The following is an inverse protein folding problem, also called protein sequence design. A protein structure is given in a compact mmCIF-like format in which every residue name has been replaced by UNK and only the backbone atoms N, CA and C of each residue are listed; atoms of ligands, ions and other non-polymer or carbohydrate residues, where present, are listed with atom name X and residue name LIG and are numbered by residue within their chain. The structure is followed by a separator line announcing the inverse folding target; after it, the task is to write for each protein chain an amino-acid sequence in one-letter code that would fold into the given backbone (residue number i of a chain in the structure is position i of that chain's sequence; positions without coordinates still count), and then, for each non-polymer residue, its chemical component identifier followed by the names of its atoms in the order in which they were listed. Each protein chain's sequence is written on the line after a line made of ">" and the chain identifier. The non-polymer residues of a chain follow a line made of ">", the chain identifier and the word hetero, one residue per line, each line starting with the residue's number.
data_IF_240662107905
#
_entry.id   IF_240662107905
#
_cell.length_a   1.000
_cell.length_b   1.000
_cell.length_c   1.000
_cell.angle_alpha   90.00
_cell.angle_beta   90.00
_cell.angle_gamma   90.00
#
_symmetry.space_group_name_H-M   'P 1'
#
loop_
_entity.id
_entity.type
_entity.pdbx_description
1 polymer ?
#
# COMPACT_ATOMS: atom_id res chain seq x y z
N UNK A 1 12.22 26.68 -72.60
CA UNK A 1 12.56 26.91 -71.41
C UNK A 1 10.89 26.94 -70.36
N UNK A 2 11.07 26.16 -69.79
CA UNK A 2 9.95 25.18 -69.17
C UNK A 2 9.56 26.26 -67.85
N UNK A 3 8.61 27.35 -68.09
CA UNK A 3 8.21 27.75 -66.64
C UNK A 3 7.73 27.03 -65.45
N UNK A 4 7.86 27.38 -64.33
CA UNK A 4 7.88 25.89 -63.37
C UNK A 4 7.07 27.45 -62.21
N UNK A 5 5.78 26.67 -62.37
CA UNK A 5 4.52 27.50 -61.49
C UNK A 5 4.62 26.84 -59.92
N UNK A 6 4.83 27.68 -59.06
CA UNK A 6 5.22 27.03 -57.82
C UNK A 6 3.89 26.91 -56.79
N UNK A 7 2.98 25.95 -56.61
CA UNK A 7 2.23 26.20 -55.69
C UNK A 7 2.28 26.13 -54.64
N UNK A 8 1.42 27.49 -53.65
CA UNK A 8 1.32 27.62 -52.19
C UNK A 8 0.54 26.40 -51.34
N UNK A 9 1.05 25.42 -50.62
CA UNK A 9 0.42 24.99 -50.17
C UNK A 9 0.20 25.67 -48.45
N UNK A 10 -1.18 26.11 -48.19
CA UNK A 10 -1.57 26.31 -46.77
C UNK A 10 -1.88 25.08 -45.64
N UNK A 11 -0.86 25.21 -44.91
CA UNK A 11 -0.82 24.27 -43.73
C UNK A 11 -1.77 24.47 -42.75
N UNK A 12 -2.88 23.94 -42.76
CA UNK A 12 -3.95 24.61 -41.30
C UNK A 12 -3.43 23.53 -39.93
N UNK A 13 -2.77 24.84 -39.06
CA UNK A 13 -3.22 24.26 -37.60
C UNK A 13 -4.21 24.22 -37.02
N UNK A 14 -4.71 23.06 -37.08
CA UNK A 14 -5.89 22.77 -35.85
C UNK A 14 -5.15 22.86 -34.16
N UNK A 15 -5.15 23.50 -34.21
CA UNK A 15 -5.20 23.92 -32.48
C UNK A 15 -6.43 23.29 -31.63
N UNK A 16 -5.87 21.57 -31.04
CA UNK A 16 -6.65 20.73 -30.33
C UNK A 16 -6.58 21.51 -28.46
N UNK A 17 -7.67 22.18 -28.45
CA UNK A 17 -7.69 22.81 -27.05
C UNK A 17 -8.12 21.45 -26.05
N UNK A 18 -6.75 21.31 -25.79
CA UNK A 18 -6.95 20.66 -24.13
C UNK A 18 -7.20 21.03 -23.39
N UNK A 19 -8.67 20.43 -23.22
CA UNK A 19 -9.83 20.69 -22.04
C UNK A 19 -9.14 20.43 -20.70
N UNK A 20 -8.65 21.51 -19.77
CA UNK A 20 -8.11 20.66 -18.34
C UNK A 20 -9.46 20.17 -17.50
N UNK A 21 -9.18 18.95 -17.14
CA UNK A 21 -10.14 18.07 -16.22
C UNK A 21 -10.34 19.43 -14.74
N UNK A 22 -11.30 20.34 -14.56
CA UNK A 22 -11.60 20.72 -13.63
C UNK A 22 -11.20 20.07 -12.10
N UNK A 23 -10.97 21.02 -11.06
CA UNK A 23 -10.44 20.34 -10.07
C UNK A 23 -11.72 19.67 -9.42
N UNK A 24 -12.03 18.59 -9.29
CA UNK A 24 -13.08 17.74 -8.35
C UNK A 24 -11.94 18.24 -6.86
N UNK A 25 -13.34 18.56 -6.04
CA UNK A 25 -12.39 18.90 -4.48
C UNK A 25 -13.10 17.24 -3.93
N UNK A 26 -12.37 17.05 -3.28
CA UNK A 26 -11.99 15.46 -2.16
C UNK A 26 -13.64 15.19 -1.59
N UNK A 27 -14.46 14.12 -1.92
CA UNK A 27 -15.19 14.09 -0.74
C UNK A 27 -15.10 14.04 0.71
N UNK A 28 -13.62 13.35 1.23
CA UNK A 28 -13.36 13.52 2.41
C UNK A 28 -11.84 13.86 2.36
N UNK A 29 -11.08 14.16 3.13
CA UNK A 29 -9.51 14.21 3.77
C UNK A 29 -9.61 14.69 5.14
N UNK A 30 -8.06 14.16 5.51
CA UNK A 30 -7.85 14.54 6.91
C UNK A 30 -6.34 15.16 6.90
N UNK A 31 -5.70 16.10 7.16
CA UNK A 31 -5.08 16.35 7.56
C UNK A 31 -4.18 16.12 9.45
N UNK A 32 -2.92 15.53 9.38
CA UNK A 32 -2.41 15.82 10.63
C UNK A 32 -0.91 16.07 10.40
N UNK A 33 -0.35 16.58 11.65
CA UNK A 33 0.20 17.82 11.13
C UNK A 33 1.74 17.50 11.54
N UNK A 34 2.81 17.84 11.55
CA UNK A 34 3.97 17.93 12.09
C UNK A 34 4.09 17.71 13.59
N UNK A 35 4.20 16.72 14.18
CA UNK A 35 4.40 16.48 15.25
C UNK A 35 5.53 15.33 16.22
N UNK A 36 5.49 15.24 17.33
CA UNK A 36 6.44 14.55 18.22
C UNK A 36 5.18 13.96 19.04
N UNK A 37 4.11 14.34 19.12
CA UNK A 37 2.60 14.02 20.24
C UNK A 37 1.94 12.86 20.05
N UNK A 38 1.83 11.97 20.31
CA UNK A 38 0.85 10.93 20.17
C UNK A 38 -0.68 11.69 20.07
N UNK A 39 -1.18 12.64 20.71
CA UNK A 39 -2.17 13.55 21.16
C UNK A 39 -2.38 14.20 20.08
N UNK A 40 -1.55 14.56 18.93
CA UNK A 40 -1.68 15.73 18.08
C UNK A 40 -2.85 15.26 17.58
N UNK A 41 -3.91 16.52 16.44
CA UNK A 41 -5.34 16.11 16.13
C UNK A 41 -4.87 15.18 14.92
N UNK A 42 -5.88 14.11 14.38
CA UNK A 42 -5.82 13.88 13.08
C UNK A 42 -5.18 12.64 13.03
N UNK A 43 -4.09 12.47 13.88
CA UNK A 43 -3.21 11.27 13.37
C UNK A 43 -3.95 10.10 13.15
N UNK A 44 -5.37 9.97 13.64
CA UNK A 44 -6.33 8.47 12.99
C UNK A 44 -7.14 8.54 12.87
N UNK A 45 -7.31 9.67 11.63
CA UNK A 45 -8.91 10.61 11.38
C UNK A 45 -9.78 9.60 10.33
N UNK A 46 -10.56 9.22 10.47
CA UNK A 46 -10.93 8.03 10.07
C UNK A 46 -12.35 8.25 8.92
N UNK A 47 -12.59 7.42 7.90
CA UNK A 47 -14.02 7.71 7.19
C UNK A 47 -14.46 6.60 6.78
N UNK A 48 -16.19 6.04 6.69
CA UNK A 48 -16.35 5.13 6.47
C UNK A 48 -16.99 5.55 4.55
N UNK A 49 -16.95 4.67 4.03
CA UNK A 49 -17.83 5.16 2.54
C UNK A 49 -18.23 3.87 1.96
N UNK A 50 -19.66 3.71 2.20
CA UNK A 50 -19.86 2.49 2.01
C UNK A 50 -19.20 1.11 2.62
N UNK A 51 -18.87 0.21 2.10
CA UNK A 51 -18.29 -0.87 2.63
C UNK A 51 -16.72 -1.06 2.98
N UNK A 52 -16.20 0.59 2.69
CA UNK A 52 -14.92 0.55 2.88
C UNK A 52 -14.80 2.02 4.05
N UNK A 53 -13.53 1.49 5.04
CA UNK A 53 -12.84 2.19 6.00
C UNK A 53 -11.79 3.09 4.92
N UNK A 54 -11.94 4.33 5.69
CA UNK A 54 -10.04 4.94 5.49
C UNK A 54 -9.49 5.39 6.29
N UNK A 55 -8.32 5.93 7.05
CA UNK A 55 -7.77 6.24 8.00
C UNK A 55 -6.45 7.01 7.57
N UNK A 56 -6.28 7.86 7.83
CA UNK A 56 -4.99 8.89 8.42
C UNK A 56 -3.91 8.15 9.09
N UNK A 57 -3.87 7.16 9.28
CA UNK A 57 -2.79 6.46 10.40
C UNK A 57 -0.85 7.22 10.58
N UNK A 58 -0.96 7.91 10.94
CA UNK A 58 0.43 8.40 11.63
C UNK A 58 0.40 8.20 13.11
N UNK A 59 1.46 6.85 13.26
CA UNK A 59 1.54 6.26 14.49
C UNK A 59 2.88 6.24 14.78
N UNK A 60 3.82 6.76 14.15
CA UNK A 60 5.42 7.24 14.98
C UNK A 60 5.18 8.01 16.18
N UNK A 61 4.16 9.11 16.03
CA UNK A 61 4.72 9.89 17.82
C UNK A 61 4.34 9.13 19.06
N UNK A 62 3.81 7.78 18.60
CA UNK A 62 3.02 7.36 19.57
C UNK A 62 4.66 5.81 20.24
N UNK A 63 4.95 5.74 19.52
CA UNK A 63 6.38 5.06 19.61
C UNK A 63 7.78 6.38 19.60
N UNK A 64 7.14 7.25 19.69
CA UNK A 64 8.24 8.16 19.91
C UNK A 64 9.08 9.22 19.11
N UNK A 65 8.78 8.53 17.89
CA UNK A 65 9.23 9.39 16.58
C UNK A 65 8.41 10.32 16.22
N UNK A 66 9.58 11.40 15.74
CA UNK A 66 9.30 12.60 14.87
C UNK A 66 8.67 12.61 13.79
N UNK A 67 7.20 13.01 12.94
CA UNK A 67 6.47 12.64 12.19
C UNK A 67 6.43 14.09 11.00
N UNK A 68 6.58 13.78 10.03
CA UNK A 68 6.38 15.14 9.45
C UNK A 68 4.43 15.62 8.89
N UNK A 69 4.34 16.59 8.25
CA UNK A 69 2.59 16.54 7.94
C UNK A 69 2.20 15.29 7.31
N UNK A 70 1.23 14.87 7.06
CA UNK A 70 0.48 13.96 6.31
C UNK A 70 -0.84 14.66 5.98
N UNK A 71 -1.47 14.16 4.53
CA UNK A 71 -3.23 14.58 4.40
C UNK A 71 -3.38 13.25 3.26
N UNK A 72 -4.14 12.79 3.89
CA UNK A 72 -5.28 11.70 3.52
C UNK A 72 -6.14 12.44 2.49
N UNK A 73 -6.70 12.04 1.24
CA UNK A 73 -7.89 12.92 0.51
C UNK A 73 -8.65 11.33 -0.28
N UNK A 74 -9.91 11.62 -0.30
CA UNK A 74 -10.68 10.61 -0.78
C UNK A 74 -11.72 11.04 -1.55
N UNK A 75 -11.83 10.54 -2.87
CA UNK A 75 -13.10 10.48 -3.59
C UNK A 75 -13.84 9.21 -3.91
N UNK A 76 -13.41 7.61 -3.45
CA UNK A 76 -13.87 6.94 -3.75
C UNK A 76 -13.40 5.57 -3.43
N UNK A 77 -13.46 4.35 -2.99
CA UNK A 77 -12.78 3.14 -2.86
C UNK A 77 -11.67 3.35 -4.20
N UNK A 78 -12.11 4.16 -5.19
CA UNK A 78 -11.71 3.65 -6.75
C UNK A 78 -10.78 4.97 -7.00
N UNK A 79 -10.55 5.88 -5.77
CA UNK A 79 -9.86 6.80 -6.28
C UNK A 79 -9.67 7.88 -4.75
N UNK A 80 -8.55 7.27 -4.32
CA UNK A 80 -7.74 7.96 -3.25
C UNK A 80 -6.30 8.39 -3.19
N UNK A 81 -6.03 8.85 -2.12
CA UNK A 81 -4.22 8.91 -1.95
C UNK A 81 -4.08 9.70 -0.86
N UNK A 82 -3.02 9.96 -0.51
CA UNK A 82 -2.31 10.52 0.24
C UNK A 82 -0.75 11.62 -0.07
N UNK A 83 -0.78 12.78 -0.08
CA UNK A 83 0.50 13.39 0.69
C UNK A 83 1.11 13.66 1.60
N UNK A 84 2.18 12.83 2.21
CA UNK A 84 3.06 13.13 3.09
C UNK A 84 4.58 13.65 3.05
N UNK A 85 5.26 14.32 3.92
CA UNK A 85 6.32 14.93 4.01
C UNK A 85 6.95 14.14 5.56
N UNK A 86 7.23 12.83 5.33
CA UNK A 86 8.04 12.26 6.62
C UNK A 86 9.09 12.47 6.42
N UNK A 87 10.16 12.87 7.66
CA UNK A 87 11.33 12.57 7.66
C UNK A 87 12.44 11.82 7.53
N UNK A 88 13.42 12.09 7.19
CA UNK A 88 14.74 11.26 6.50
C UNK A 88 14.83 10.50 7.90
N UNK A 89 14.29 9.37 8.29
CA UNK A 89 14.70 9.44 9.73
C UNK A 89 14.17 7.19 10.06
N UNK A 90 14.58 6.48 10.64
CA UNK A 90 14.39 5.00 10.65
C UNK A 90 12.85 4.57 11.00
N UNK A 91 12.75 3.94 11.10
CA UNK A 91 11.57 3.44 11.36
C UNK A 91 9.54 3.68 10.78
N UNK A 92 8.89 3.00 10.58
CA UNK A 92 7.30 3.39 9.83
C UNK A 92 6.89 4.29 10.65
N UNK A 93 6.65 5.35 10.10
CA UNK A 93 5.76 6.94 10.68
C UNK A 93 4.11 6.37 10.40
N UNK A 94 3.86 6.36 9.24
CA UNK A 94 2.22 5.70 8.95
C UNK A 94 2.33 5.37 8.02
N UNK A 95 1.05 5.20 7.97
CA UNK A 95 0.09 3.84 7.18
C UNK A 95 -1.56 4.45 6.37
N UNK A 96 -1.29 5.45 6.09
CA UNK A 96 -2.78 5.93 5.21
C UNK A 96 -3.38 4.52 4.43
N UNK A 97 -4.49 3.86 4.74
CA UNK A 97 -4.95 3.10 4.25
C UNK A 97 -6.31 3.12 4.00
N UNK A 98 -6.92 2.24 3.14
CA UNK A 98 -8.30 2.07 3.06
C UNK A 98 -8.60 0.25 3.27
N UNK A 99 -9.29 0.34 4.04
CA UNK A 99 -10.14 -1.23 4.63
C UNK A 99 -11.24 -1.71 4.09
N UNK A 100 -11.26 -2.87 4.30
CA UNK A 100 -12.30 -3.64 4.20
C UNK A 100 -12.97 -4.75 5.05
N UNK A 101 -13.38 -4.46 5.73
CA UNK A 101 -13.87 -5.81 6.59
C UNK A 101 -14.91 -6.99 6.09
N UNK A 102 -14.25 -8.28 6.09
CA UNK A 102 -14.56 -9.56 6.08
C UNK A 102 -15.27 -10.28 6.76
N UNK A 103 -15.21 -10.22 7.90
CA UNK A 103 -16.05 -10.91 8.96
C UNK A 103 -16.13 -12.62 9.30
N UNK A 104 -15.31 -13.00 8.29
CA UNK A 104 -15.91 -14.63 7.96
C UNK A 104 -14.65 -15.61 7.98
N UNK A 105 -14.27 -16.78 8.73
CA UNK A 105 -14.00 -18.24 8.83
C UNK A 105 -13.36 -18.20 7.16
N UNK A 106 -11.83 -18.43 7.38
CA UNK A 106 -11.32 -19.05 5.98
C UNK A 106 -11.74 -20.40 5.44
N UNK A 107 -12.08 -21.25 6.07
CA UNK A 107 -12.61 -21.87 5.90
C UNK A 107 -14.18 -21.64 4.80
N UNK A 108 -15.17 -21.12 5.49
CA UNK A 108 -16.30 -20.43 4.75
C UNK A 108 -16.18 -19.86 3.59
N UNK A 109 -14.97 -19.31 3.51
CA UNK A 109 -15.17 -18.82 2.18
C UNK A 109 -14.36 -19.45 0.86
N UNK A 110 -15.53 -19.50 -0.07
CA UNK A 110 -15.00 -19.92 -1.49
C UNK A 110 -13.96 -18.83 -2.38
N UNK A 111 -14.45 -17.69 -2.25
CA UNK A 111 -13.79 -16.57 -2.76
C UNK A 111 -12.88 -15.23 -1.94
N UNK A 112 -12.26 -14.96 -1.92
CA UNK A 112 -11.18 -13.75 -1.48
C UNK A 112 -10.51 -13.31 -2.22
N UNK A 113 -10.67 -12.79 -2.83
CA UNK A 113 -9.57 -11.48 -3.67
C UNK A 113 -9.74 -9.97 -3.21
N UNK A 114 -8.86 -9.53 -3.78
CA UNK A 114 -8.68 -8.15 -3.96
C UNK A 114 -7.46 -7.67 -5.34
N UNK A 115 -8.32 -6.40 -6.05
CA UNK A 115 -7.87 -5.78 -6.68
C UNK A 115 -7.56 -4.30 -6.60
N UNK A 116 -5.79 -3.79 -7.38
CA UNK A 116 -5.66 -2.46 -6.85
C UNK A 116 -4.50 -2.53 -8.11
N UNK A 117 -4.57 -0.49 -8.36
CA UNK A 117 -3.78 0.14 -9.26
C UNK A 117 -3.24 1.41 -7.88
N UNK A 118 -2.01 1.27 -8.59
CA UNK A 118 -1.52 2.48 -7.27
C UNK A 118 -0.74 3.54 -8.20
N UNK A 119 -0.29 4.72 -7.81
CA UNK A 119 1.01 5.50 -8.25
C UNK A 119 1.86 5.87 -7.09
N UNK A 120 2.90 5.54 -6.88
CA UNK A 120 4.12 5.54 -6.22
C UNK A 120 5.12 6.20 -6.95
N UNK A 121 5.94 7.45 -5.55
CA UNK A 121 6.91 8.08 -5.81
C UNK A 121 7.88 7.25 -6.55
N UNK A 122 8.83 7.90 -6.76
CA UNK A 122 10.35 7.62 -6.85
C UNK A 122 11.57 7.59 -6.39
N UNK A 123 11.61 8.03 -5.14
CA UNK A 123 12.36 8.52 -4.16
C UNK A 123 11.92 8.00 -2.54
N UNK A 124 12.73 8.19 -1.33
CA UNK A 124 11.72 7.99 -0.10
C UNK A 124 12.26 5.94 0.25
N UNK A 125 11.33 6.10 1.54
CA UNK A 125 11.56 5.06 2.59
C UNK A 125 10.25 4.80 2.54
N UNK A 126 9.49 3.64 2.09
CA UNK A 126 8.22 2.94 1.85
C UNK A 126 7.54 2.04 1.11
N UNK A 127 6.49 1.42 1.77
CA UNK A 127 6.46 0.11 0.89
C UNK A 127 4.52 0.76 0.16
N UNK A 128 4.46 -0.07 -0.44
CA UNK A 128 2.55 -0.25 -1.22
C UNK A 128 2.25 -1.75 -1.17
N UNK A 129 1.39 -1.98 -0.18
CA UNK A 129 1.08 -3.31 0.83
C UNK A 129 -0.43 -3.21 1.48
N UNK A 130 -0.72 -4.79 0.91
CA UNK A 130 -1.69 -4.80 1.29
C UNK A 130 -1.64 -5.48 2.54
N UNK A 131 -2.37 -5.20 3.78
CA UNK A 131 -2.31 -5.78 5.33
C UNK A 131 -3.39 -6.06 5.90
N UNK A 132 -3.81 -7.96 5.97
CA UNK A 132 -4.62 -8.63 6.11
C UNK A 132 -4.52 -8.69 7.27
N UNK A 133 -5.75 -8.51 8.30
CA UNK A 133 -5.43 -9.73 9.91
C UNK A 133 -6.50 -10.69 9.83
N UNK A 134 -6.19 -11.78 10.81
CA UNK A 134 -6.39 -12.35 10.96
C UNK A 134 -6.67 -13.25 12.46
N UNK A 135 -7.77 -13.29 12.69
CA UNK A 135 -8.24 -14.05 13.87
C UNK A 135 -8.08 -13.06 15.16
N UNK A 136 -8.26 -12.38 14.97
CA UNK A 136 -8.82 -11.21 16.20
C UNK A 136 -7.31 -10.40 16.27
N UNK A 137 -6.64 -9.57 15.43
CA UNK A 137 -5.38 -9.49 15.24
C UNK A 137 -4.00 -10.20 15.67
N UNK A 138 -4.08 -11.35 16.01
CA UNK A 138 -3.42 -12.46 16.65
C UNK A 138 -2.52 -12.76 15.14
N UNK A 139 -2.68 -12.16 14.05
CA UNK A 139 -1.99 -12.82 12.68
C UNK A 139 -2.50 -11.62 11.74
N UNK A 140 -0.83 -10.96 11.34
CA UNK A 140 -0.98 -9.66 10.06
C UNK A 140 -0.35 -10.50 8.88
N UNK A 141 -0.82 -10.31 7.90
CA UNK A 141 -0.19 -10.82 6.59
C UNK A 141 -0.15 -9.62 5.54
N UNK A 142 0.73 -9.56 5.30
CA UNK A 142 1.52 -8.27 4.47
C UNK A 142 2.35 -8.49 3.23
N UNK A 143 1.21 -7.86 2.25
CA UNK A 143 1.61 -8.24 0.91
C UNK A 143 2.43 -6.94 0.10
N UNK A 144 3.53 -6.98 0.19
CA UNK A 144 4.17 -6.03 -0.17
C UNK A 144 4.23 -5.98 -2.02
N UNK A 145 3.76 -5.37 -2.53
CA UNK A 145 3.78 -4.92 -3.57
C UNK A 145 4.93 -3.77 -4.59
N UNK A 146 4.73 -3.05 -4.43
CA UNK A 146 5.97 -2.23 -4.81
C UNK A 146 6.24 -1.31 -3.50
N UNK A 147 7.94 -1.10 -3.72
CA UNK A 147 8.83 -0.71 -2.48
C UNK A 147 9.84 -0.14 -2.50
N UNK A 148 11.25 0.50 -1.92
CA UNK A 148 11.97 1.34 -2.07
C UNK A 148 13.00 -0.27 -1.73
N UNK A 149 12.83 -1.03 -0.98
CA UNK A 149 13.69 -2.34 -0.64
C UNK A 149 13.85 -2.59 -1.62
N UNK A 150 14.31 -4.13 -1.66
CA UNK A 150 14.49 -5.44 -2.31
C UNK A 150 14.25 -6.43 -1.67
N UNK A 151 13.59 -7.06 -2.73
CA UNK A 151 12.77 -8.73 -2.16
C UNK A 151 13.68 -9.78 -1.31
N UNK A 152 14.76 -9.32 -2.13
CA UNK A 152 15.75 -10.22 -0.89
C UNK A 152 15.75 -9.38 0.78
N UNK A 153 14.70 -8.71 1.21
CA UNK A 153 14.70 -8.45 2.80
C UNK A 153 15.98 -7.05 3.10
N UNK A 154 16.57 -6.77 1.76
CA UNK A 154 17.25 -5.66 2.00
C UNK A 154 17.08 -4.38 1.58
N UNK A 155 17.87 -3.52 2.06
CA UNK A 155 17.37 -1.70 1.43
C UNK A 155 16.97 -0.79 2.75
N UNK A 156 16.41 0.18 2.50
CA UNK A 156 16.34 1.66 3.44
C UNK A 156 14.55 1.11 3.87
N UNK A 157 13.69 0.04 3.54
CA UNK A 157 12.99 -0.70 4.10
C UNK A 157 12.96 -1.67 4.10
N UNK A 158 12.75 -2.74 5.54
CA UNK A 158 12.86 -4.23 5.36
C UNK A 158 11.64 -4.73 6.09
N UNK A 159 11.59 -6.15 5.83
CA UNK A 159 10.11 -6.62 5.89
C UNK A 159 10.51 -7.06 7.85
N UNK A 160 9.47 -7.36 8.81
CA UNK A 160 9.55 -7.94 9.85
C UNK A 160 9.95 -9.18 10.08
N UNK A 161 10.98 -9.45 10.84
CA UNK A 161 11.36 -10.66 10.44
C UNK A 161 12.11 -11.17 11.65
N UNK A 162 12.22 -12.07 12.21
CA UNK A 162 13.09 -13.23 13.11
C UNK A 162 14.64 -13.23 12.65
N UNK A 163 15.16 -13.55 11.71
CA UNK A 163 16.08 -13.86 11.42
C UNK A 163 16.69 -12.93 10.04
N UNK A 164 18.04 -12.41 10.32
CA UNK A 164 19.22 -11.30 10.11
C UNK A 164 20.39 -11.94 9.60
N UNK A 165 20.74 -11.27 8.80
CA UNK A 165 22.30 -11.37 8.22
C UNK A 165 23.07 -10.36 8.40
N UNK A 166 24.30 -10.49 8.48
CA UNK A 166 25.33 -9.59 9.35
C UNK A 166 25.35 -8.36 8.56
N UNK A 167 24.60 -8.22 7.49
CA UNK A 167 24.44 -7.19 7.03
C UNK A 167 23.51 -6.16 7.04
N UNK A 168 22.39 -6.97 7.78
CA UNK A 168 21.33 -6.07 8.55
C UNK A 168 20.27 -6.71 7.56
N UNK A 169 20.49 -7.77 6.65
CA UNK A 169 18.89 -7.92 5.71
C UNK A 169 18.11 -9.01 6.37
N UNK A 170 16.89 -8.57 6.00
CA UNK A 170 16.21 -9.86 6.21
C UNK A 170 16.44 -11.05 5.92
N UNK A 171 16.50 -12.11 6.32
CA UNK A 171 16.31 -13.67 5.65
C UNK A 171 15.28 -14.32 5.17
N UNK A 172 14.52 -14.54 3.95
CA UNK A 172 13.94 -15.05 3.71
C UNK A 172 13.08 -16.73 4.45
N UNK A 173 12.20 -16.97 4.73
CA UNK A 173 11.95 -18.65 5.13
C UNK A 173 11.57 -19.30 4.38
N UNK A 174 11.14 -18.98 3.55
CA UNK A 174 10.49 -19.29 1.60
C UNK A 174 10.70 -18.63 0.80
N UNK A 175 11.92 -18.80 -0.79
CA UNK A 175 12.02 -17.84 -1.31
C UNK A 175 11.05 -18.54 -2.95
N UNK A 176 10.71 -17.76 -3.87
CA UNK A 176 10.01 -17.62 -5.00
C UNK A 176 8.69 -18.56 -5.15
N UNK A 177 8.21 -18.41 -4.04
CA UNK A 177 6.70 -18.88 -3.61
C UNK A 177 6.06 -18.28 -4.87
N UNK A 178 5.12 -19.16 -5.27
CA UNK A 178 3.97 -18.77 -6.37
C UNK A 178 2.57 -19.23 -5.72
N UNK A 179 2.02 -18.18 -5.18
CA UNK A 179 0.80 -17.95 -4.98
C UNK A 179 -0.14 -16.68 -4.84
N UNK A 180 -1.34 -17.09 -5.03
CA UNK A 180 -2.03 -15.71 -4.75
C UNK A 180 -1.63 -15.03 -6.31
N UNK A 181 -1.88 -15.52 -7.15
CA UNK A 181 -1.36 -14.99 -8.96
C UNK A 181 -0.05 -14.27 -8.84
N UNK A 182 0.99 -14.60 -7.97
CA UNK A 182 2.33 -14.03 -8.07
C UNK A 182 3.50 -14.76 -7.30
N UNK A 183 4.84 -14.46 -7.69
CA UNK A 183 5.90 -15.08 -6.94
C UNK A 183 6.57 -13.93 -5.57
N UNK A 184 6.96 -14.62 -4.58
CA UNK A 184 6.91 -13.76 -3.14
C UNK A 184 8.19 -14.38 -2.84
N UNK A 185 8.97 -13.72 -2.42
CA UNK A 185 9.95 -14.00 -0.96
C UNK A 185 9.23 -13.89 0.35
N UNK A 186 9.07 -14.52 1.22
CA UNK A 186 7.90 -15.02 2.28
C UNK A 186 9.31 -14.76 3.59
N UNK A 187 8.54 -14.08 4.50
CA UNK A 187 9.28 -13.53 5.77
C UNK A 187 8.67 -13.38 7.16
N UNK A 188 8.74 -13.97 7.77
CA UNK A 188 7.97 -13.91 9.40
C UNK A 188 8.68 -13.65 10.25
N UNK A 189 8.31 -13.10 11.84
CA UNK A 189 8.78 -12.43 12.31
C UNK A 189 7.29 -12.22 13.66
N UNK A 190 7.19 -11.31 14.53
CA UNK A 190 6.38 -10.80 15.49
C UNK A 190 6.37 -9.70 16.00
N UNK A 191 5.78 -8.35 15.96
CA UNK A 191 6.08 -6.88 15.82
C UNK A 191 5.17 -6.67 17.69
N UNK A 192 5.27 -7.99 18.58
CA UNK A 192 5.20 -7.55 19.97
C UNK A 192 3.71 -7.64 20.37
N UNK A 193 3.29 -8.02 19.25
CA UNK A 193 1.50 -8.48 19.58
C UNK A 193 1.05 -9.40 19.09
N UNK A 194 1.86 -9.33 17.87
CA UNK A 194 0.92 -10.18 16.72
C UNK A 194 1.99 -10.92 15.63
N UNK A 195 1.76 -12.13 15.34
CA UNK A 195 2.75 -12.91 14.27
C UNK A 195 2.45 -11.93 13.15
N UNK A 196 3.54 -11.77 12.10
CA UNK A 196 3.39 -11.05 10.81
C UNK A 196 4.00 -12.42 9.95
N UNK A 197 3.58 -12.05 8.46
CA UNK A 197 3.97 -13.11 7.59
C UNK A 197 3.98 -12.14 6.43
N UNK A 198 5.41 -11.39 6.11
CA UNK A 198 5.47 -10.50 5.02
C UNK A 198 5.45 -11.15 3.49
N UNK A 199 5.00 -11.24 2.60
CA UNK A 199 5.51 -11.31 0.92
C UNK A 199 5.80 -10.09 0.50
N UNK A 200 7.05 -10.07 -0.02
CA UNK A 200 7.71 -9.47 -0.85
C UNK A 200 7.83 -9.76 -2.68
N UNK A 201 6.96 -9.03 -3.06
CA UNK A 201 6.90 -9.50 -4.50
C UNK A 201 8.33 -9.53 -5.09
N UNK A 202 8.85 -10.71 -5.84
CA UNK A 202 9.67 -10.46 -6.67
C UNK A 202 10.21 -9.83 -7.59
N UNK A 203 8.72 -9.43 -8.57
CA UNK A 203 8.69 -8.51 -9.55
C UNK A 203 7.84 -7.78 -8.81
N UNK A 204 7.79 -6.41 -8.80
CA UNK A 204 6.96 -4.84 -8.30
C UNK A 204 6.15 -4.82 -8.82
N UNK A 205 5.34 -4.38 -8.68
CA UNK A 205 3.91 -3.98 -9.47
C UNK A 205 2.75 -2.91 -8.69
N UNK A 206 2.34 -2.01 -9.61
CA UNK A 206 1.51 -1.15 -9.06
C UNK A 206 0.31 -1.36 -9.22
N UNK A 207 0.05 -2.61 -10.17
CA UNK A 207 -1.48 -2.84 -10.74
C UNK A 207 -1.27 -4.84 -10.68
N UNK A 208 -2.46 -5.30 -9.76
CA UNK A 208 -2.63 -6.49 -9.78
C UNK A 208 -4.46 -6.94 -9.30
N UNK A 209 -4.54 -7.95 -9.47
CA UNK A 209 -5.41 -8.91 -8.73
C UNK A 209 -4.75 -9.78 -8.00
N UNK A 210 -4.52 -9.69 -6.40
CA UNK A 210 -4.11 -10.67 -5.50
C UNK A 210 -5.62 -11.81 -5.20
N UNK A 211 -5.72 -13.22 -5.71
CA UNK A 211 -5.85 -14.12 -4.71
C UNK A 211 -5.16 -14.13 -2.97
N UNK A 212 -5.87 -13.72 -1.94
CA UNK A 212 -6.36 -13.16 -0.84
C UNK A 212 -6.25 -15.16 -0.02
N UNK A 213 -7.36 -15.72 -0.24
CA UNK A 213 -8.21 -16.56 -0.14
C UNK A 213 -6.61 -17.91 -0.38
N UNK A 214 -5.81 -17.57 -1.33
CA UNK A 214 -4.84 -18.63 -1.85
C UNK A 214 -3.84 -18.54 -0.64
N UNK A 215 -3.05 -17.28 -0.47
CA UNK A 215 -2.31 -16.67 0.64
C UNK A 215 -2.66 -17.43 1.80
N UNK A 216 -3.75 -17.10 2.76
CA UNK A 216 -4.41 -17.91 3.32
C UNK A 216 -4.03 -19.01 3.67
N UNK A 217 -4.45 -19.94 2.68
CA UNK A 217 -4.62 -21.44 2.92
C UNK A 217 -3.14 -22.24 2.40
N UNK A 218 -2.58 -20.78 1.91
CA UNK A 218 -0.67 -21.44 1.98
C UNK A 218 -0.25 -21.26 3.24
N UNK A 219 -0.74 -20.53 4.47
CA UNK A 219 0.13 -20.22 5.72
C UNK A 219 -0.50 -21.13 6.70
N UNK A 220 -2.09 -21.37 6.27
CA UNK A 220 -2.94 -22.35 7.01
C UNK A 220 -1.90 -24.33 6.99
N UNK A 221 -1.79 -24.38 4.88
CA UNK A 221 -0.80 -25.57 4.63
C UNK A 221 0.45 -25.66 5.79
N UNK A 222 1.55 -24.82 5.70
CA UNK A 222 2.20 -24.61 6.90
C UNK A 222 2.27 -24.65 8.12
N UNK A 223 0.96 -24.89 8.78
CA UNK A 223 0.78 -25.10 9.91
C UNK A 223 0.96 -23.56 10.70
N UNK A 224 1.14 -22.31 10.16
CA UNK A 224 1.60 -21.14 11.16
C UNK A 224 0.04 -20.58 11.62
N UNK A 225 -1.20 -20.71 10.67
CA UNK A 225 -2.29 -20.15 11.21
C UNK A 225 -3.38 -20.95 10.87
N UNK A 226 -4.02 -21.16 11.92
CA UNK A 226 -5.62 -22.71 12.16
C UNK A 226 -6.45 -21.74 11.24
N UNK A 227 -7.71 -22.31 10.79
CA UNK A 227 -8.92 -22.16 10.84
C UNK A 227 -9.38 -20.78 11.76
N UNK A 228 -9.44 -19.63 10.97
CA UNK A 228 -9.86 -18.17 11.50
C UNK A 228 -10.18 -17.54 10.80
N UNK A 229 -10.65 -16.51 11.47
CA UNK A 229 -11.72 -15.03 11.60
C UNK A 229 -10.94 -14.28 10.35
N UNK A 230 -10.75 -14.13 8.80
CA UNK A 230 -10.46 -12.95 8.51
C UNK A 230 -11.00 -11.50 9.49
N UNK A 231 -10.51 -10.80 9.49
CA UNK A 231 -11.46 -9.64 9.77
C UNK A 231 -11.07 -8.30 9.17
N UNK A 232 -9.96 -7.95 8.54
CA UNK A 232 -10.01 -6.89 7.29
C UNK A 232 -8.77 -7.36 6.20
N UNK A 233 -9.37 -6.84 5.67
CA UNK A 233 -8.15 -6.60 3.88
C UNK A 233 -7.80 -5.25 3.65
N UNK A 234 -6.87 -4.75 4.26
CA UNK A 234 -6.80 -3.01 4.08
C UNK A 234 -5.52 -3.51 2.94
N UNK A 235 -5.40 -1.67 2.45
CA UNK A 235 -4.21 -1.66 1.21
C UNK A 235 -4.06 -0.41 1.18
N UNK A 236 -2.29 0.28 1.55
CA UNK A 236 -1.84 1.76 1.99
C UNK A 236 -0.42 1.76 1.77
N UNK A 237 -0.29 2.33 2.06
CA UNK A 237 1.23 2.85 2.03
C UNK A 237 2.06 2.84 3.54
N UNK A 238 2.78 2.16 3.98
CA UNK A 238 3.96 2.02 5.23
C UNK A 238 5.03 3.26 4.88
N UNK A 239 4.50 4.38 5.24
CA UNK A 239 5.95 5.56 5.13
C UNK A 239 6.53 5.65 5.96
N UNK A 240 8.06 5.52 6.10
CA UNK A 240 9.29 5.69 6.91
C UNK A 240 9.74 7.08 6.84
N UNK A 241 10.24 7.47 4.91
CA UNK A 241 10.50 8.64 4.73
C UNK A 241 10.15 9.06 3.29
N UNK A 242 9.45 10.33 3.60
CA UNK A 242 9.20 11.21 2.03
C UNK A 242 9.36 12.75 1.86
N UNK A 243 10.76 12.69 2.73
CA UNK A 243 11.22 14.20 2.80
C UNK A 243 10.83 15.24 1.71
N UNK A 244 10.68 16.29 1.45
CA UNK A 244 10.24 17.52 0.37
C UNK A 244 8.65 16.64 0.47
N UNK A 245 7.55 16.22 0.88
CA UNK A 245 6.28 16.13 0.47
C UNK A 245 6.44 14.80 -0.73
N UNK A 246 5.54 13.93 -0.73
CA UNK A 246 5.69 13.23 -2.02
C UNK A 246 3.81 12.38 -1.45
N UNK A 247 3.51 12.54 -2.44
CA UNK A 247 2.13 11.60 -3.43
C UNK A 247 2.05 10.59 -3.42
N UNK A 248 1.13 9.55 -3.03
CA UNK A 248 1.00 8.08 -3.22
C UNK A 248 -0.67 8.24 -3.42
N UNK A 249 -1.11 7.50 -4.60
CA UNK A 249 -2.24 7.34 -5.17
C UNK A 249 -3.12 5.92 -5.56
N UNK A 250 -3.81 5.58 -4.69
CA UNK A 250 -4.68 4.40 -4.68
C UNK A 250 -5.62 4.21 -5.67
N UNK A 251 -6.36 3.44 -6.95
CA UNK A 251 -6.80 3.53 -7.72
C UNK A 251 -7.85 1.87 -7.68
N UNK A 252 -8.91 2.01 -8.05
CA UNK A 252 -9.31 0.30 -8.53
C UNK A 252 -9.40 -0.05 -7.19
N UNK A 253 -9.23 0.31 -5.90
CA UNK A 253 -9.28 -0.79 -4.55
C UNK A 253 -11.05 -1.47 -4.42
N UNK A 254 -10.80 -3.11 -4.70
CA UNK A 254 -11.81 -3.97 -4.54
C UNK A 254 -11.81 -5.14 -3.45
N UNK A 255 -12.66 -5.28 -3.32
CA UNK A 255 -12.54 -6.69 -2.62
C UNK A 255 -13.90 -7.72 -3.24
N UNK A 256 -12.90 -8.54 -3.38
CA UNK A 256 -14.43 -10.05 -3.78
C UNK A 256 -14.34 -10.97 -2.52
N UNK A 257 -15.58 -11.07 -1.97
CA UNK A 257 -15.25 -12.40 -0.71
C UNK A 257 -17.08 -12.75 -1.52
N UNK A 258 -17.15 -14.91 -0.93
CA UNK A 258 -18.01 -15.53 -1.47
C UNK A 258 -17.63 -16.65 -0.27
#
# INVERSE_FOLDING_TARGET
>A
MKSIHRALGAAAFVVMSLASPGAQAATWGASSPATSSCSAPNLFASWNYGSYNFNNDVWGPCGGAAVGPQTIWVNSNADWGVWSDQPNTGGIKSYPHIGYAVNRTISSLSQLSSTISATTPAGGAWSSTFDVWVGNNAHEIMLWLNYTGTAAGCGNVKPISYNWNAQGCAIPVYTNVNVGGSTWNVYRGNNGANMVYSFLRTSKTNNTTIDVLGILNYLRNLGWMADLVVGDVQYGFEITSSSGGMNFGSRNFSVTVR
#
